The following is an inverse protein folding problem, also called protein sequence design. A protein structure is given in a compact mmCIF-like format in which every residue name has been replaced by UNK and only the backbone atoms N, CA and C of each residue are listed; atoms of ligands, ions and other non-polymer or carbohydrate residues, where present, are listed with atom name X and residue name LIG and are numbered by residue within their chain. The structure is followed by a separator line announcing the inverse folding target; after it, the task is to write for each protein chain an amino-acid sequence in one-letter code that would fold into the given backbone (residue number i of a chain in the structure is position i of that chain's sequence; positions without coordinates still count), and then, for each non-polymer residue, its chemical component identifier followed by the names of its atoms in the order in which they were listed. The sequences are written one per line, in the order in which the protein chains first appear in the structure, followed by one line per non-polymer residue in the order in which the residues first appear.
data_IF_892872398410
#
_entry.id   IF_892872398410
#
_cell.length_a   1.000
_cell.length_b   1.000
_cell.length_c   1.000
_cell.angle_alpha   90.00
_cell.angle_beta   90.00
_cell.angle_gamma   90.00
#
_symmetry.space_group_name_H-M   'P 1'
#
loop_
_entity.id
_entity.type
_entity.pdbx_description
1 polymer ?
#
# COMPACT_ATOMS: atom_id res chain seq x y z
N UNK A 1 5.21 -5.38 -8.95
CA UNK A 1 5.10 -4.92 -7.66
C UNK A 1 6.37 -4.91 -6.72
N UNK A 2 7.43 -5.71 -7.10
CA UNK A 2 8.91 -5.41 -5.79
C UNK A 2 9.06 -4.31 -5.80
N UNK A 3 9.20 -3.12 -6.99
CA UNK A 3 9.67 -1.81 -6.86
C UNK A 3 8.71 -0.83 -6.13
N UNK A 4 7.54 -1.25 -6.35
CA UNK A 4 6.53 -0.20 -5.46
C UNK A 4 6.49 -0.47 -4.19
N UNK A 5 7.02 -1.36 -3.99
CA UNK A 5 7.21 -2.17 -2.08
C UNK A 5 8.59 -1.65 -1.95
N UNK A 6 9.54 -1.58 -2.75
CA UNK A 6 10.71 -0.83 -2.14
C UNK A 6 10.87 0.28 -2.14
N UNK A 7 10.18 1.03 -3.40
CA UNK A 7 9.72 3.13 -2.94
C UNK A 7 8.81 2.80 -1.83
N UNK A 8 7.57 2.42 -1.28
CA UNK A 8 6.86 2.53 -0.26
C UNK A 8 7.59 2.17 1.08
N UNK A 9 8.13 1.23 0.86
CA UNK A 9 9.11 1.25 2.22
C UNK A 9 10.17 2.26 3.03
N UNK A 10 10.60 2.88 1.42
CA UNK A 10 11.85 4.22 1.40
C UNK A 10 10.58 4.63 1.82
N UNK A 11 9.48 4.99 1.09
CA UNK A 11 8.64 6.55 1.69
C UNK A 11 8.59 6.42 3.07
N UNK A 12 8.26 5.22 3.67
CA UNK A 12 8.03 4.92 4.48
C UNK A 12 9.12 5.24 6.53
N UNK A 13 10.47 5.04 5.33
CA UNK A 13 11.11 5.49 6.38
C UNK A 13 11.41 6.80 6.46
N UNK A 14 11.11 7.88 5.14
CA UNK A 14 11.09 9.16 5.36
C UNK A 14 9.96 9.58 6.05
N UNK A 15 8.50 8.90 6.28
CA UNK A 15 7.65 9.40 7.22
C UNK A 15 8.13 8.96 8.63
N UNK A 16 8.88 7.92 8.95
CA UNK A 16 9.20 7.92 10.66
C UNK A 16 10.40 9.40 10.47
N UNK A 17 11.02 9.62 10.19
CA UNK A 17 11.54 10.49 9.75
C UNK A 17 10.77 11.91 10.44
N UNK A 18 10.02 12.64 9.11
CA UNK A 18 9.08 13.23 9.51
C UNK A 18 8.38 13.59 10.53
N UNK A 19 8.10 12.40 10.78
CA UNK A 19 6.83 12.37 11.96
C UNK A 19 6.97 12.51 13.25
N UNK A 20 8.40 12.82 13.89
CA UNK A 20 8.58 13.70 14.74
C UNK A 20 8.39 15.12 15.27
N UNK A 21 8.64 15.72 14.10
CA UNK A 21 8.24 17.31 14.13
C UNK A 21 7.02 17.73 13.37
N UNK A 22 6.42 16.91 12.16
CA UNK A 22 5.41 17.12 11.42
C UNK A 22 3.58 16.27 11.61
N UNK A 23 2.84 16.51 12.17
CA UNK A 23 1.76 16.13 12.53
C UNK A 23 1.77 15.46 10.92
N UNK A 24 1.05 13.82 11.34
CA UNK A 24 0.48 12.73 10.00
C UNK A 24 -0.16 13.33 8.81
N UNK A 25 -1.35 14.10 9.34
CA UNK A 25 -2.54 14.96 8.34
C UNK A 25 -1.43 15.52 7.25
N UNK A 26 -0.06 16.57 7.71
CA UNK A 26 0.60 17.23 6.96
C UNK A 26 1.54 16.37 5.83
N UNK A 27 2.37 15.33 6.27
CA UNK A 27 2.54 14.51 5.79
C UNK A 27 1.61 14.00 4.35
N UNK A 28 0.64 13.21 4.78
CA UNK A 28 -0.64 12.80 3.74
C UNK A 28 -0.64 13.87 2.64
N UNK A 29 -0.76 15.14 3.31
CA UNK A 29 -1.49 15.89 2.16
C UNK A 29 -0.04 16.63 1.29
N UNK A 30 0.84 17.09 2.22
CA UNK A 30 2.50 17.18 1.10
C UNK A 30 2.75 15.62 0.17
N UNK A 31 2.52 14.83 1.19
CA UNK A 31 2.28 13.27 -0.38
C UNK A 31 1.84 13.24 -1.34
N UNK A 32 0.00 13.77 -0.55
CA UNK A 32 -0.92 14.51 -2.01
C UNK A 32 -0.64 15.14 -3.38
N UNK A 33 -0.22 16.34 -2.67
CA UNK A 33 0.12 17.63 -3.27
C UNK A 33 1.41 17.17 -4.37
N UNK A 34 2.30 16.91 -4.13
CA UNK A 34 3.74 16.48 -4.79
C UNK A 34 3.48 15.64 -5.45
N UNK A 35 2.60 14.20 -5.60
CA UNK A 35 2.22 13.16 -6.51
C UNK A 35 0.95 13.77 -7.17
N UNK A 36 0.17 14.60 -6.78
CA UNK A 36 -0.68 15.44 -8.08
C UNK A 36 0.29 16.14 -8.77
N UNK A 37 1.09 16.65 -8.15
CA UNK A 37 2.11 17.13 -9.28
C UNK A 37 2.77 17.26 -10.54
N UNK A 38 3.24 15.49 -9.70
CA UNK A 38 4.14 14.98 -10.71
C UNK A 38 3.32 14.09 -11.66
N UNK A 39 2.21 13.66 -10.86
CA UNK A 39 1.29 12.96 -12.11
C UNK A 39 0.52 13.78 -13.07
N UNK A 40 0.40 14.94 -13.01
CA UNK A 40 -0.05 15.92 -13.46
C UNK A 40 1.30 16.39 -14.16
N UNK A 41 2.24 16.52 -14.11
CA UNK A 41 3.06 16.61 -15.25
C UNK A 41 3.43 15.59 -16.42
N UNK A 42 3.69 14.68 -15.50
CA UNK A 42 3.72 13.50 -16.63
C UNK A 42 2.64 12.85 -17.24
N UNK A 43 1.21 13.00 -17.51
CA UNK A 43 -0.05 13.52 -18.01
C UNK A 43 0.44 14.00 -19.43
N UNK A 44 0.97 15.36 -18.82
CA UNK A 44 1.19 16.37 -19.91
C UNK A 44 2.13 16.16 -20.88
N UNK A 45 3.27 15.80 -20.48
CA UNK A 45 4.51 15.10 -20.90
C UNK A 45 3.91 13.83 -22.10
N UNK A 46 3.36 13.35 -21.54
CA UNK A 46 2.99 11.98 -22.12
C UNK A 46 1.89 12.08 -23.48
N UNK A 47 1.05 13.67 -23.08
CA UNK A 47 -0.12 13.64 -24.06
C UNK A 47 -1.38 13.59 -24.02
N UNK A 48 -1.54 12.69 -22.71
CA UNK A 48 -2.87 11.79 -22.28
C UNK A 48 -4.07 12.96 -21.73
N UNK A 49 -4.82 12.87 -21.93
CA UNK A 49 -6.20 13.49 -21.26
C UNK A 49 -6.41 13.39 -19.78
N UNK A 50 -6.82 13.86 -19.27
CA UNK A 50 -6.84 14.10 -17.21
C UNK A 50 -7.98 12.76 -16.78
N UNK A 51 -8.86 12.97 -17.70
CA UNK A 51 -10.16 12.63 -17.50
C UNK A 51 -10.18 10.98 -17.65
N UNK A 52 -9.53 10.43 -18.49
CA UNK A 52 -9.43 8.87 -19.17
C UNK A 52 -11.17 8.60 -19.68
N UNK A 53 -11.51 7.71 -19.80
CA UNK A 53 -12.63 6.75 -20.59
C UNK A 53 -13.59 6.55 -18.89
N UNK A 54 -13.35 5.51 -18.41
CA UNK A 54 -14.04 5.44 -17.31
C UNK A 54 -13.93 5.84 -15.54
N UNK A 55 -14.68 7.32 -15.60
CA UNK A 55 -14.60 8.51 -14.78
C UNK A 55 -15.13 8.13 -13.59
N UNK A 56 -16.35 7.19 -13.31
CA UNK A 56 -16.84 6.50 -12.44
C UNK A 56 -16.21 5.36 -11.17
N UNK A 57 -15.24 4.80 -12.59
CA UNK A 57 -14.46 4.03 -11.72
C UNK A 57 -13.46 4.18 -11.65
N UNK A 58 -12.49 5.54 -12.01
CA UNK A 58 -11.67 6.35 -11.32
C UNK A 58 -11.57 7.16 -10.28
N UNK A 59 -12.79 7.53 -10.16
CA UNK A 59 -13.11 8.44 -9.14
C UNK A 59 -13.54 7.59 -7.52
N UNK A 60 -14.12 6.45 -7.92
CA UNK A 60 -14.23 5.33 -7.04
C UNK A 60 -12.74 4.50 -6.71
N UNK A 61 -11.72 4.78 -7.78
CA UNK A 61 -10.65 4.39 -6.87
C UNK A 61 -9.94 5.14 -6.28
N UNK A 62 -10.35 6.49 -6.64
CA UNK A 62 -9.34 7.52 -5.96
C UNK A 62 -9.80 7.72 -4.22
N UNK A 63 -11.45 7.51 -3.85
CA UNK A 63 -12.39 7.22 -2.60
C UNK A 63 -12.03 6.17 -1.84
N UNK A 64 -12.13 4.84 -2.57
CA UNK A 64 -11.55 3.84 -1.98
C UNK A 64 -10.40 3.54 -1.59
N UNK A 65 -9.04 4.32 -2.30
CA UNK A 65 -7.67 4.46 -2.03
C UNK A 65 -7.66 5.62 -0.34
N UNK A 66 -8.54 6.74 -0.79
CA UNK A 66 -8.45 7.79 0.34
C UNK A 66 -8.81 7.21 1.99
N UNK A 67 -9.95 6.49 1.50
CA UNK A 67 -10.85 5.99 2.60
C UNK A 67 -10.26 4.80 3.05
N UNK A 68 -9.17 3.69 2.95
CA UNK A 68 -8.32 2.82 2.82
C UNK A 68 -6.99 3.47 3.80
N UNK A 69 -6.38 4.80 3.27
CA UNK A 69 -5.60 5.79 4.45
C UNK A 69 -6.14 5.68 5.08
N UNK A 70 -7.07 6.80 5.41
CA UNK A 70 -7.99 6.88 6.33
C UNK A 70 -7.99 6.01 7.74
N UNK A 71 -8.86 4.93 7.01
CA UNK A 71 -8.97 3.86 8.08
C UNK A 71 -8.05 3.61 9.10
N UNK A 72 -6.37 3.43 7.93
CA UNK A 72 -5.19 2.84 8.22
C UNK A 72 -5.10 4.06 9.79
N UNK A 73 -4.78 5.12 8.98
CA UNK A 73 -4.37 6.00 9.95
C UNK A 73 -4.96 5.98 11.17
N UNK A 74 -6.30 6.14 11.30
CA UNK A 74 -7.24 5.50 12.61
C UNK A 74 -6.85 4.42 13.41
N UNK A 75 -6.39 3.04 12.70
CA UNK A 75 -5.62 2.45 13.31
C UNK A 75 -4.68 2.48 14.34
N UNK A 76 -3.64 3.12 13.51
CA UNK A 76 -2.45 3.13 14.21
C UNK A 76 -2.99 4.53 15.13
N UNK A 77 -3.11 4.74 15.37
CA UNK A 77 -3.58 5.74 16.71
C UNK A 77 -4.14 5.10 17.56
N UNK A 78 -4.72 3.95 17.49
CA UNK A 78 -5.68 3.24 18.90
C UNK A 78 -5.23 1.78 19.01
N UNK A 79 -3.97 1.50 18.05
CA UNK A 79 -3.39 -0.27 18.19
C UNK A 79 -2.32 0.30 18.10
N UNK A 80 -1.91 -0.78 18.82
CA UNK A 80 -0.44 -0.48 18.38
C UNK A 80 -0.05 -1.24 16.96
N UNK A 81 1.48 -0.54 16.29
CA UNK A 81 1.74 -0.19 15.32
C UNK A 81 2.02 -1.69 14.45
N UNK A 82 2.39 -2.53 14.84
CA UNK A 82 2.38 -3.84 14.72
C UNK A 82 0.86 -5.06 14.24
N UNK A 83 -0.14 -4.51 15.10
CA UNK A 83 -1.56 -5.26 15.00
C UNK A 83 -1.87 -4.72 13.74
N UNK A 84 -2.37 -2.96 13.57
CA UNK A 84 -2.53 -2.58 12.54
C UNK A 84 -1.86 -3.00 11.43
N UNK A 85 -0.47 -2.57 11.47
CA UNK A 85 0.11 -3.79 10.48
C UNK A 85 -0.25 -4.75 9.84
N UNK A 86 -0.76 -5.63 10.79
CA UNK A 86 -0.73 -7.07 10.78
C UNK A 86 -2.41 -7.34 9.33
N UNK A 87 -3.07 -6.22 10.20
CA UNK A 87 -4.64 -6.01 9.86
C UNK A 87 -4.76 -5.62 8.15
N UNK A 88 -3.90 -5.03 8.10
CA UNK A 88 -3.54 -3.98 6.96
C UNK A 88 -3.06 -5.07 5.47
N UNK A 89 -2.28 -5.66 6.04
CA UNK A 89 -2.11 -6.60 5.32
C UNK A 89 -2.66 -7.62 4.95
N UNK A 90 -4.06 -7.95 5.28
CA UNK A 90 -4.81 -8.87 4.94
C UNK A 90 -5.11 -8.39 3.55
N UNK A 91 -5.42 -6.93 3.16
CA UNK A 91 -5.53 -6.84 1.91
C UNK A 91 -5.55 -7.81 0.95
N UNK A 92 -3.89 -8.20 0.44
CA UNK A 92 -3.92 -8.70 -0.22
C UNK A 92 -5.24 -10.56 -0.21
N UNK A 93 -5.48 -10.93 0.43
CA UNK A 93 -6.53 -11.71 0.65
C UNK A 93 -7.74 -11.48 0.21
N UNK A 94 -8.33 -10.22 0.94
CA UNK A 94 -9.08 -9.57 0.06
C UNK A 94 -9.27 -9.18 -0.77
N UNK A 95 -8.22 -9.13 -2.01
CA UNK A 95 -7.91 -8.37 -3.28
C UNK A 95 -8.30 -9.98 -4.15
N UNK A 96 -7.54 -10.74 -3.62
CA UNK A 96 -8.24 -12.57 -4.39
C UNK A 96 -9.51 -12.62 -4.33
N UNK A 97 -10.03 -12.27 -3.48
CA UNK A 97 -11.30 -12.79 -2.90
C UNK A 97 -12.11 -11.42 -3.88
N UNK A 98 -11.94 -10.34 -4.05
CA UNK A 98 -12.47 -9.52 -4.88
C UNK A 98 -12.20 -9.82 -6.01
N UNK A 99 -11.34 -9.96 -6.75
CA UNK A 99 -10.76 -10.26 -7.94
C UNK A 99 -11.45 -11.31 -8.31
N UNK A 100 -11.47 -12.38 -7.46
CA UNK A 100 -12.50 -13.63 -7.97
C UNK A 100 -14.11 -12.97 -8.32
N UNK A 101 -14.57 -12.63 -7.48
CA UNK A 101 -15.95 -12.44 -7.50
C UNK A 101 -16.54 -11.39 -8.75
N UNK A 102 -15.75 -10.09 -8.76
CA UNK A 102 -16.15 -9.21 -9.46
C UNK A 102 -14.90 -9.30 -11.04
N UNK A 103 -14.05 -9.89 -11.03
CA UNK A 103 -13.16 -9.97 -12.41
C UNK A 103 -13.32 -11.04 -12.98
N UNK A 104 -13.63 -12.33 -12.19
CA UNK A 104 -13.70 -13.80 -12.47
C UNK A 104 -12.50 -14.26 -12.53
N UNK A 105 -11.08 -13.81 -11.66
CA UNK A 105 -9.90 -14.24 -11.77
C UNK A 105 -9.76 -14.91 -10.91
N UNK A 106 -9.20 -16.29 -11.34
CA UNK A 106 -9.08 -18.03 -10.45
C UNK A 106 -7.82 -17.67 -10.12
N UNK A 107 -7.55 -17.65 -8.59
CA UNK A 107 -6.03 -17.48 -7.66
C UNK A 107 -6.03 -19.35 -7.88
N UNK A 108 -4.35 -19.86 -8.16
CA UNK A 108 -4.46 -21.24 -8.01
C UNK A 108 -4.07 -21.64 -6.45
N UNK A 109 -4.23 -22.60 -5.98
CA UNK A 109 -3.85 -23.29 -4.33
C UNK A 109 -2.67 -22.93 -4.33
N UNK A 110 -1.63 -22.86 -5.38
CA UNK A 110 -0.53 -22.60 -4.94
C UNK A 110 0.02 -21.13 -4.56
N UNK A 111 -0.70 -20.68 -5.34
CA UNK A 111 -0.72 -19.20 -5.09
C UNK A 111 -1.19 -18.69 -4.02
N UNK A 112 -2.30 -18.95 -3.53
CA UNK A 112 -2.82 -18.83 -2.00
C UNK A 112 -2.40 -19.32 -1.13
N UNK A 113 -1.53 -20.57 -1.28
CA UNK A 113 -0.08 -21.19 0.06
C UNK A 113 0.92 -20.45 0.23
N UNK A 114 1.24 -19.89 -1.11
CA UNK A 114 2.12 -18.72 -1.06
C UNK A 114 2.02 -17.49 -0.40
N UNK A 115 0.89 -16.85 -0.85
CA UNK A 115 0.44 -15.46 -0.42
C UNK A 115 0.15 -16.13 1.17
N UNK A 116 -0.58 -16.79 1.70
CA UNK A 116 -0.56 -17.29 3.14
C UNK A 116 0.77 -17.52 3.68
N UNK A 117 1.43 -18.05 2.80
CA UNK A 117 3.49 -18.33 3.95
C UNK A 117 3.79 -16.90 3.76
N UNK A 118 3.70 -16.11 2.85
CA UNK A 118 4.08 -14.25 3.34
C UNK A 118 3.46 -13.53 3.74
N UNK A 119 2.31 -13.93 4.53
CA UNK A 119 1.20 -13.23 5.55
C UNK A 119 1.65 -14.10 6.91
N UNK A 120 1.80 -14.79 7.55
CA UNK A 120 2.20 -15.44 8.32
C UNK A 120 4.07 -15.04 8.84
N UNK A 121 5.01 -14.69 7.16
CA UNK A 121 5.89 -14.31 7.73
C UNK A 121 5.81 -12.45 8.33
N UNK A 122 5.32 -11.87 8.03
CA UNK A 122 4.46 -10.65 8.43
C UNK A 122 3.72 -10.88 9.58
N UNK A 123 3.30 -11.62 9.79
CA UNK A 123 2.30 -12.17 11.77
C UNK A 123 3.72 -12.04 12.74
N UNK A 124 5.05 -13.10 12.12
CA UNK A 124 5.72 -13.49 12.91
C UNK A 124 6.98 -11.98 12.69
N UNK A 125 7.18 -11.10 11.64
CA UNK A 125 7.89 -10.03 11.95
C UNK A 125 7.34 -9.11 12.44
N UNK A 126 6.11 -9.18 12.97
CA UNK A 126 5.26 -8.01 13.47
C UNK A 126 5.01 -7.98 14.65
N UNK A 127 4.82 -9.49 14.56
CA UNK A 127 4.56 -9.99 16.67
C UNK A 127 3.12 -9.24 17.22
N UNK A 128 1.97 -9.74 16.62
CA UNK A 128 0.73 -8.71 17.00
C UNK A 128 0.90 -8.96 18.63
N UNK A 129 0.14 -7.91 19.21
CA UNK A 129 0.51 -7.99 20.81
C UNK A 129 -0.94 -8.98 21.05
N UNK A 130 -1.77 -9.17 20.14
CA UNK A 130 -2.69 -10.02 20.22
C UNK A 130 -2.70 -11.12 19.92
N UNK A 131 -1.67 -11.94 19.30
CA UNK A 131 -1.00 -13.34 18.75
C UNK A 131 -0.04 -13.52 19.83
N UNK A 132 1.00 -12.72 20.72
CA UNK A 132 1.81 -13.10 21.30
C UNK A 132 1.87 -12.65 22.72
N UNK A 133 0.74 -12.36 23.21
CA UNK A 133 0.81 -11.99 24.79
C UNK A 133 0.96 -10.89 25.11
N UNK A 134 1.58 -9.85 24.46
CA UNK A 134 2.32 -8.72 24.90
C UNK A 134 0.73 -7.46 25.79
N UNK A 135 -0.29 -7.85 26.03
CA UNK A 135 -1.24 -6.81 25.85
C UNK A 135 -1.67 -7.04 27.14
N UNK A 136 -1.42 -6.21 28.23
CA UNK A 136 -1.80 -6.05 29.25
C UNK A 136 -3.43 -5.58 29.31
N UNK A 137 -4.54 -5.16 28.27
CA UNK A 137 -5.55 -4.58 28.26
C UNK A 137 -6.36 -5.23 26.37
N UNK A 138 -7.38 -5.39 26.65
CA UNK A 138 -7.91 -5.67 25.25
C UNK A 138 -7.56 -4.75 24.18
N UNK A 139 -7.45 -5.06 22.98
CA UNK A 139 -7.71 -4.68 21.88
C UNK A 139 -8.81 -3.19 21.76
N UNK A 140 -8.45 -2.10 21.46
CA UNK A 140 -9.91 -1.60 21.10
C UNK A 140 -10.52 -1.68 19.64
N UNK A 141 -12.04 -2.95 19.57
CA UNK A 141 -12.57 -3.55 18.84
C UNK A 141 -13.33 -2.61 17.65
N UNK A 142 -13.44 -1.24 18.29
CA UNK A 142 -13.97 -0.65 16.80
C UNK A 142 -12.66 -0.19 15.90
N UNK A 143 -11.23 -0.34 16.42
CA UNK A 143 -9.86 0.15 15.81
C UNK A 143 -9.52 -1.20 14.97
N UNK A 144 -9.90 -2.73 15.92
CA UNK A 144 -9.41 -3.65 14.79
C UNK A 144 -10.75 -3.05 14.09
N UNK A 145 -12.12 -3.28 13.56
CA UNK A 145 -12.94 -3.23 12.74
C UNK A 145 -12.80 -1.86 11.73
N UNK A 146 -12.48 -0.95 11.75
CA UNK A 146 -11.90 0.04 10.85
C UNK A 146 -10.69 -0.44 10.36
N UNK A 147 -9.53 -0.86 11.20
CA UNK A 147 -8.23 -1.70 10.01
C UNK A 147 -8.36 -2.69 9.07
N UNK A 148 -9.71 -3.63 9.52
CA UNK A 148 -10.24 -4.64 8.35
C UNK A 148 -11.03 -3.97 7.69
N UNK A 149 -12.08 -3.10 7.73
CA UNK A 149 -12.47 -1.97 6.70
C UNK A 149 -11.54 -1.43 5.35
N UNK A 150 -10.20 -0.86 6.13
CA UNK A 150 -9.34 -0.30 5.52
C UNK A 150 -8.69 -1.32 4.60
N UNK A 151 -8.09 -2.20 5.15
CA UNK A 151 -7.80 -3.65 4.21
C UNK A 151 -8.92 -4.07 3.00
N UNK A 152 -10.05 -3.99 3.25
CA UNK A 152 -11.33 -3.91 2.04
C UNK A 152 -11.43 -2.85 1.39
N UNK A 153 -11.13 -1.72 1.65
CA UNK A 153 -11.09 -0.75 1.06
C UNK A 153 -10.07 -0.58 -0.04
N UNK A 154 -8.61 -0.97 0.45
CA UNK A 154 -7.49 -1.11 0.10
C UNK A 154 -7.75 -2.38 -1.37
N UNK A 155 -8.51 -3.29 -1.09
CA UNK A 155 -8.31 -3.93 -2.13
C UNK A 155 -9.78 -4.09 -3.09
N UNK A 156 -10.95 -3.31 -2.46
CA UNK A 156 -11.34 -2.79 -3.15
C UNK A 156 -10.52 -1.74 -4.33
N UNK A 157 -9.82 -1.05 -3.95
CA UNK A 157 -8.83 -0.21 -4.81
C UNK A 157 -8.35 -0.31 -5.83
N UNK A 158 -7.43 -1.79 -5.29
CA UNK A 158 -6.73 -2.31 -6.13
C UNK A 158 -7.59 -3.41 -7.41
N UNK A 159 -8.78 -3.79 -6.71
CA UNK A 159 -9.62 -4.63 -7.83
C UNK A 159 -9.86 -3.81 -8.88
N UNK A 160 -10.31 -2.16 -8.31
CA UNK A 160 -10.52 -1.00 -9.37
C UNK A 160 -9.84 -0.84 -10.51
N UNK A 161 -8.22 -0.74 -9.99
CA UNK A 161 -7.27 -0.65 -10.41
C UNK A 161 -7.26 -1.72 -11.50
N UNK A 162 -7.43 -2.69 -11.38
CA UNK A 162 -7.27 -3.96 -12.23
C UNK A 162 -8.21 -3.71 -13.49
N UNK A 163 -9.47 -3.20 -12.75
CA UNK A 163 -10.60 -3.58 -14.10
C UNK A 163 -9.99 -2.57 -14.78
N UNK A 164 -9.55 -1.34 -14.23
CA UNK A 164 -9.47 -0.13 -15.25
C UNK A 164 -8.25 0.04 -15.98
N UNK A 165 -8.15 -1.46 -16.32
CA UNK A 165 -6.37 -1.68 -17.38
C UNK A 165 -6.85 -2.08 -18.75
N UNK A 166 -8.31 -2.11 -18.56
CA UNK A 166 -9.06 -2.61 -19.96
C UNK A 166 -9.20 -1.22 -20.61
N UNK A 167 -9.47 -0.07 -19.69
CA UNK A 167 -10.11 1.05 -20.00
C UNK A 167 -9.47 2.55 -20.43
N UNK A 168 -7.97 2.24 -19.63
CA UNK A 168 -7.41 3.89 -18.93
C UNK A 168 -5.79 3.06 -19.04
N UNK A 169 -5.50 4.67 -19.62
CA UNK A 169 -3.93 4.08 -19.31
C UNK A 169 -3.35 4.49 -17.87
N UNK A 170 -2.67 3.49 -17.29
CA UNK A 170 -1.94 3.34 -15.99
C UNK A 170 -1.81 4.99 -14.66
N UNK A 171 -1.21 6.01 -15.96
CA UNK A 171 -0.82 7.29 -15.22
C UNK A 171 -2.25 7.78 -15.44
N UNK A 172 -3.48 7.53 -15.71
CA UNK A 172 -4.48 8.33 -15.29
C UNK A 172 -5.23 7.76 -14.35
N UNK A 173 -4.96 6.50 -13.89
CA UNK A 173 -5.67 5.87 -12.92
C UNK A 173 -4.38 6.37 -11.85
N UNK A 174 -3.46 6.21 -11.75
CA UNK A 174 -2.88 7.01 -10.49
C UNK A 174 -2.78 8.47 -10.33
N UNK A 175 -3.42 9.07 -11.61
CA UNK A 175 -3.74 10.64 -11.27
C UNK A 175 -4.89 10.67 -10.43
N UNK A 176 -5.87 9.84 -10.26
CA UNK A 176 -7.03 10.07 -9.71
C UNK A 176 -6.72 9.62 -8.34
N UNK A 177 -5.85 9.20 -7.87
CA UNK A 177 -5.31 8.75 -6.17
C UNK A 177 -5.66 10.04 -5.31
N UNK A 178 -4.23 10.85 -5.79
CA UNK A 178 -3.99 12.11 -5.24
C UNK A 178 -5.01 13.35 -5.62
N UNK A 179 -6.01 13.18 -7.22
CA UNK A 179 -6.68 14.15 -7.28
C UNK A 179 -7.79 14.14 -5.82
N UNK A 180 -7.69 12.85 -5.56
CA UNK A 180 -9.59 12.74 -4.55
C UNK A 180 -8.28 12.84 -3.49
N UNK A 181 -7.21 12.17 -2.76
CA UNK A 181 -7.22 12.37 -1.61
C UNK A 181 -6.56 13.78 -1.17
N UNK A 182 -6.17 14.81 -2.19
CA UNK A 182 -5.90 16.22 -1.88
C UNK A 182 -6.86 16.99 -1.08
N UNK A 183 -7.57 16.97 -2.00
CA UNK A 183 -8.40 18.24 -1.78
C UNK A 183 -9.91 17.39 0.08
N UNK A 184 -9.44 16.37 0.07
CA UNK A 184 -10.28 15.84 1.11
C UNK A 184 -9.65 15.53 2.82
N UNK A 185 -8.03 15.67 2.14
CA UNK A 185 -7.24 15.88 3.21
C UNK A 185 -6.38 17.13 3.88
N UNK A 186 -6.86 18.27 2.96
CA UNK A 186 -6.81 19.84 3.53
C UNK A 186 -7.26 19.92 4.46
N UNK A 187 -8.65 19.97 4.53
CA UNK A 187 -8.99 20.54 5.95
C UNK A 187 -8.80 19.74 7.24
N UNK A 188 -7.61 18.55 7.22
CA UNK A 188 -7.80 17.91 8.30
C UNK A 188 -6.23 18.40 8.41
N UNK A 189 -5.65 18.74 7.64
CA UNK A 189 -3.78 18.88 7.49
C UNK A 189 -4.28 20.19 8.32
N UNK A 190 -5.31 21.37 7.81
CA UNK A 190 -5.69 22.76 8.17
C UNK A 190 -5.41 23.00 9.31
N UNK A 191 -6.31 22.07 10.49
CA UNK A 191 -6.50 22.05 11.54
C UNK A 191 -4.51 22.07 12.35
N UNK A 192 -3.90 21.45 12.46
CA UNK A 192 -2.93 21.52 13.54
C UNK A 192 -1.86 21.58 12.98
N UNK A 193 -2.22 22.63 11.88
CA UNK A 193 -0.72 23.21 10.72
C UNK A 193 0.71 23.80 11.11
N UNK A 194 1.51 23.01 11.23
CA UNK A 194 2.70 23.05 11.68
C UNK A 194 4.08 23.72 10.24
N UNK A 195 4.87 24.61 10.23
CA UNK A 195 5.32 24.98 9.20
C UNK A 195 6.51 24.47 8.86
N UNK A 196 7.10 23.68 8.26
CA UNK A 196 8.11 22.70 7.67
C UNK A 196 9.35 23.79 7.73
N UNK A 197 10.64 23.38 8.58
CA UNK A 197 11.35 23.82 8.85
C UNK A 197 13.03 23.48 8.02
N UNK A 198 14.10 24.22 7.45
CA UNK A 198 14.89 23.76 7.19
C UNK A 198 14.81 22.37 6.17
N UNK A 199 15.49 21.14 6.68
CA UNK A 199 15.51 19.58 6.25
C UNK A 199 13.99 19.25 5.85
N UNK A 200 12.97 19.82 6.25
CA UNK A 200 11.61 18.78 6.54
C UNK A 200 11.15 19.05 4.96
N UNK A 201 11.52 20.29 4.02
CA UNK A 201 11.10 20.56 3.35
C UNK A 201 11.64 18.81 1.99
N UNK A 202 12.76 18.76 2.11
CA UNK A 202 13.67 17.51 1.54
C UNK A 202 12.87 15.91 2.05
N UNK A 203 12.41 16.40 3.69
CA UNK A 203 11.58 14.91 3.25
C UNK A 203 10.26 15.32 2.98
N UNK A 204 9.67 16.02 2.80
CA UNK A 204 8.24 16.08 2.38
C UNK A 204 8.27 15.97 0.79
N UNK A 205 8.95 16.46 0.12
CA UNK A 205 9.62 15.97 -1.17
C UNK A 205 10.00 14.45 -1.66
N UNK A 206 10.89 13.66 -0.85
CA UNK A 206 11.10 12.57 -0.55
C UNK A 206 9.85 12.10 -0.52
N UNK A 207 8.88 11.69 0.48
CA UNK A 207 7.82 11.66 0.87
C UNK A 207 7.07 11.34 -0.86
N UNK A 208 6.48 12.52 -0.87
CA UNK A 208 5.31 12.48 -2.45
C UNK A 208 6.19 12.21 -3.65
N UNK A 209 7.38 12.09 -3.70
CA UNK A 209 8.29 11.58 -4.83
C UNK A 209 8.19 10.11 -4.58
N UNK A 210 8.65 9.57 -3.63
CA UNK A 210 8.60 7.76 -3.32
C UNK A 210 6.96 7.67 -3.35
N UNK A 211 6.58 8.12 -2.73
CA UNK A 211 4.76 7.80 -3.02
C UNK A 211 4.44 7.27 -4.39
N UNK A 212 4.67 8.72 -4.97
CA UNK A 212 4.24 8.95 -6.56
C UNK A 212 4.98 7.60 -7.42
N UNK A 213 6.52 7.06 -7.32
CA UNK A 213 6.82 6.38 -8.37
C UNK A 213 6.09 5.02 -7.54
N UNK A 214 6.02 4.92 -6.12
CA UNK A 214 5.40 3.67 -5.78
C UNK A 214 4.17 3.31 -6.56
N UNK A 215 3.32 4.43 -6.65
CA UNK A 215 1.88 4.35 -7.00
C UNK A 215 1.78 3.79 -8.60
N UNK A 216 3.10 4.31 -9.19
CA UNK A 216 3.33 3.88 -11.04
C UNK A 216 3.29 2.67 -10.80
N UNK A 217 4.44 2.11 -10.11
CA UNK A 217 4.86 0.76 -10.29
C UNK A 217 3.95 -0.33 -9.54
N UNK A 218 3.00 0.14 -8.80
CA UNK A 218 1.93 -0.44 -8.27
C UNK A 218 0.78 -0.67 -8.92
N UNK A 219 0.39 0.31 -9.82
CA UNK A 219 -0.70 0.08 -10.77
C UNK A 219 -0.03 -0.45 -11.88
N UNK A 220 1.04 -0.18 -12.46
CA UNK A 220 1.62 -1.17 -14.27
C UNK A 220 1.69 -2.20 -13.22
N UNK A 221 2.21 -2.98 -12.18
CA UNK A 221 2.19 -4.18 -11.57
C UNK A 221 0.31 -4.69 -12.13
N UNK A 222 -0.60 -4.17 -11.15
CA UNK A 222 -2.05 -4.50 -11.57
C UNK A 222 -2.91 -4.36 -12.79
N UNK A 223 -1.89 -3.89 -13.88
CA UNK A 223 -2.77 -3.91 -15.24
C UNK A 223 -1.53 -5.20 -15.96
N UNK A 224 -0.35 -5.40 -15.73
CA UNK A 224 0.32 -6.51 -16.10
C UNK A 224 0.14 -8.00 -15.67
N UNK A 225 -0.40 -7.89 -13.78
CA UNK A 225 -0.78 -9.43 -13.70
C UNK A 225 -1.64 -9.22 -12.50
N UNK A 226 -2.54 -10.49 -12.00
CA UNK A 226 -3.29 -10.45 -11.74
C UNK A 226 -3.77 -9.85 -10.01
N UNK A 227 -4.35 -9.98 -9.76
CA UNK A 227 -4.71 -8.51 -8.94
C UNK A 227 -4.26 -9.26 -7.39
N UNK A 228 -4.37 -10.59 -7.35
CA UNK A 228 -4.41 -11.24 -6.36
C UNK A 228 -2.62 -11.47 -6.54
N UNK A 229 -2.28 -12.08 -7.45
CA UNK A 229 -0.44 -12.38 -7.27
C UNK A 229 -0.23 -11.02 -7.24
N UNK A 230 -0.03 -9.58 -7.88
CA UNK A 230 0.18 -8.53 -7.75
C UNK A 230 0.07 -8.20 -6.41
N UNK A 231 -0.66 -8.19 -5.54
CA UNK A 231 -0.94 -7.29 -4.39
C UNK A 231 -0.19 -8.07 -3.16
N UNK A 232 -0.09 -9.74 -3.43
CA UNK A 232 0.69 -10.83 -2.40
C UNK A 232 2.37 -10.34 -2.81
N UNK A 233 2.87 -9.91 -3.74
CA UNK A 233 4.50 -9.22 -3.96
C UNK A 233 4.75 -8.40 -3.09
N UNK A 234 3.52 -7.20 -2.42
CA UNK A 234 3.57 -6.59 -1.67
C UNK A 234 4.04 -6.62 -0.02
N UNK A 235 3.76 -7.88 -0.01
CA UNK A 235 4.73 -8.00 1.34
C UNK A 235 5.88 -7.66 1.57
N UNK A 236 6.65 -7.65 0.72
CA UNK A 236 8.32 -7.34 0.15
C UNK A 236 8.13 -6.07 1.09
N UNK A 237 7.03 -5.75 1.48
CA UNK A 237 7.70 -4.01 2.28
C UNK A 237 8.56 -3.93 2.87
N UNK A 238 7.75 -5.31 4.03
CA UNK A 238 8.31 -5.84 5.41
C UNK A 238 10.15 -5.95 5.27
N UNK A 239 9.95 -6.86 4.08
CA UNK A 239 11.44 -7.43 4.00
C UNK A 239 12.70 -6.38 3.59
N UNK A 240 12.08 -4.91 3.22
CA UNK A 240 12.75 -3.38 2.65
C UNK A 240 12.78 -3.20 4.25
N UNK A 241 11.36 -2.99 5.12
CA UNK A 241 11.99 -2.07 6.09
C UNK A 241 12.64 -2.44 6.99
N UNK A 242 12.42 -4.16 7.74
CA UNK A 242 13.70 -4.48 7.66
C UNK A 242 15.30 -4.03 7.73
N UNK A 243 14.81 -4.07 6.43
CA UNK A 243 16.69 -3.42 5.62
C UNK A 243 16.81 -2.40 6.02
N UNK A 244 16.01 -0.95 6.26
CA UNK A 244 16.09 0.27 6.58
C UNK A 244 16.33 0.25 7.96
N UNK A 245 15.36 -0.79 8.70
CA UNK A 245 15.87 -0.52 10.55
C UNK A 245 17.01 -0.79 10.42
N UNK A 246 17.84 -2.04 9.99
CA UNK A 246 19.28 -2.14 10.12
C UNK A 246 20.11 -1.18 9.85
N UNK A 247 20.00 -0.53 8.44
CA UNK A 247 20.58 0.61 8.04
C UNK A 247 20.52 1.95 8.60
N UNK A 248 19.13 2.29 9.04
CA UNK A 248 18.99 3.73 9.22
C UNK A 248 19.37 3.97 10.34
N UNK A 249 18.36 2.79 11.36
CA UNK A 249 18.30 3.14 12.65
C UNK A 249 19.13 2.15 13.70
N UNK A 250 20.08 1.33 12.66
CA UNK A 250 20.96 0.27 13.87
C UNK A 250 20.29 -0.81 14.43
N UNK A 251 19.05 -1.13 14.07
CA UNK A 251 18.18 -2.03 14.59
C UNK A 251 18.89 -3.32 14.34
N UNK A 252 18.84 -4.22 15.31
CA UNK A 252 19.64 -5.49 15.00
C UNK A 252 18.21 -6.32 14.85
N UNK A 253 17.56 -7.20 14.08
CA UNK A 253 17.19 -8.05 13.46
C UNK A 253 16.78 -9.34 14.41
N UNK A 254 15.93 -9.53 15.09
CA UNK A 254 15.72 -10.77 16.40
C UNK A 254 15.66 -11.89 15.34
N UNK A 255 16.07 -12.95 15.76
CA UNK A 255 16.20 -14.55 14.89
C UNK A 255 14.82 -14.51 14.53
N UNK A 256 13.86 -14.32 15.40
CA UNK A 256 12.37 -14.65 14.86
C UNK A 256 12.25 -13.53 13.62
N UNK A 257 12.60 -11.84 13.58
CA UNK A 257 12.16 -11.31 12.92
C UNK A 257 12.93 -11.94 11.78
N UNK A 258 14.11 -12.74 11.27
CA UNK A 258 14.70 -13.56 10.45
C UNK A 258 13.73 -14.55 10.24
N UNK A 259 13.16 -15.34 10.64
CA UNK A 259 12.51 -16.02 10.48
C UNK A 259 11.08 -15.52 9.54
N UNK A 260 10.41 -14.89 9.78
CA UNK A 260 9.21 -13.97 9.17
C UNK A 260 9.95 -13.68 7.66
N UNK A 261 11.19 -13.32 8.07
CA UNK A 261 11.64 -12.19 6.37
C UNK A 261 11.54 -13.59 5.65
N UNK A 262 11.91 -14.53 5.81
CA UNK A 262 12.43 -15.85 5.20
C UNK A 262 11.44 -15.58 4.67
N UNK A 263 9.89 -16.18 5.80
CA UNK A 263 8.73 -17.06 5.00
C UNK A 263 8.21 -16.00 4.03
N UNK A 264 8.24 -14.58 4.29
CA UNK A 264 7.85 -13.04 3.34
C UNK A 264 8.49 -13.71 1.74
N UNK A 265 9.77 -13.69 1.96
CA UNK A 265 10.96 -14.04 0.69
C UNK A 265 10.35 -15.64 0.12
N UNK A 266 10.57 -16.33 0.86
CA UNK A 266 10.44 -17.72 0.22
C UNK A 266 8.95 -17.62 -0.31
N UNK A 267 7.72 -17.04 0.40
CA UNK A 267 6.27 -17.15 -0.43
C UNK A 267 6.62 -16.27 -1.47
N UNK A 268 7.01 -15.01 -1.31
CA UNK A 268 7.04 -14.12 -2.94
C UNK A 268 7.70 -14.84 -3.88
N UNK A 269 9.03 -15.56 -3.66
CA UNK A 269 9.46 -16.74 -4.74
C UNK A 269 8.63 -17.65 -5.38
N UNK A 270 7.49 -18.11 -4.71
CA UNK A 270 6.77 -19.02 -5.14
C UNK A 270 5.55 -18.64 -5.83
N UNK A 271 4.99 -17.36 -5.39
CA UNK A 271 4.21 -16.40 -6.01
C UNK A 271 4.94 -16.23 -8.05
N UNK A 272 6.43 -16.34 -8.02
CA UNK A 272 7.14 -15.55 -8.78
C UNK A 272 7.98 -17.01 -9.89
N UNK A 273 7.55 -18.17 -9.11
CA UNK A 273 7.75 -19.31 -10.08
C UNK A 273 6.99 -20.07 -11.13
N UNK A 274 6.09 -19.20 -11.06
CA UNK A 274 4.79 -19.72 -12.38
C UNK A 274 4.62 -18.76 -13.48
N UNK A 275 4.86 -19.58 -14.49
CA UNK A 275 4.83 -18.92 -15.93
C UNK A 275 2.99 -19.08 -15.84
N UNK A 276 2.84 -18.02 -16.69
CA UNK A 276 1.00 -17.84 -16.74
C UNK A 276 0.98 -19.27 -17.74
N UNK A 277 -0.27 -20.08 -17.75
CA UNK A 277 -0.38 -21.33 -18.74
C UNK A 277 -0.69 -20.25 -20.13
N UNK A 278 0.10 -20.79 -21.00
CA UNK A 278 -0.22 -20.36 -22.11
C UNK A 278 -2.07 -20.68 -22.95
N UNK A 279 -2.62 -21.12 -22.15
CA UNK A 279 -4.08 -20.88 -22.46
C UNK A 279 -5.05 -19.51 -22.22
N UNK A 280 -4.41 -18.54 -21.82
CA UNK A 280 -4.98 -17.23 -21.82
C UNK A 280 -4.69 -16.43 -23.37
N UNK A 281 -3.87 -17.16 -24.16
CA UNK A 281 -3.62 -16.14 -25.17
C UNK A 281 -4.59 -16.42 -26.97
N UNK A 282 -5.60 -17.30 -26.29
CA UNK A 282 -6.94 -17.55 -27.11
C UNK A 282 -8.33 -17.62 -26.87
N UNK A 283 -8.14 -15.84 -27.00
CA UNK A 283 -9.79 -15.39 -26.97
C UNK A 283 -9.53 -13.97 -27.33
#
# INVERSE_FOLDING_TARGET
MALAALFFSTMSLFVKLGGHHLPLAELVFARSVVALAIAGFSLHRLGLGFWGENRRLLLLRGVLGFSALICYFFAITRLPLADATVLQFTNPIFTALLATLILGERMSGRDLTSALVSLLGVIVVARPSFLFGAQRAPLDLLAVMVALLGALCSAAAYTTVRKLRETDHPMVVVWYFPLVSTPLIAPIAAVDWVWPVGWDWLVLLAIGTLAQLGQVYMTRSLHLETAARATAVSYLQIVFAIVWGLLAFSEVPSPMTLVGATLVVLGTLGLAKRRVPASEKAT
#
